data_IF_113273115105
#
_entry.id   IF_113273115105
#
_cell.length_a   1.000
_cell.length_b   1.000
_cell.length_c   1.000
_cell.angle_alpha   90.00
_cell.angle_beta   90.00
_cell.angle_gamma   90.00
#
_symmetry.space_group_name_H-M   'P 1'
#
loop_
_entity.id
_entity.type
_entity.pdbx_description
1 polymer ?
#
# COMPACT_ATOMS: atom_id res chain seq x y z
N UNK A 1 -16.42 2.06 5.83
CA UNK A 1 -16.09 0.81 5.07
C UNK A 1 -15.22 1.38 3.72
N UNK A 2 -14.39 0.46 3.53
CA UNK A 2 -13.77 0.56 2.06
C UNK A 2 -14.61 -0.21 1.07
N UNK A 3 -14.78 0.75 0.21
CA UNK A 3 -15.77 0.23 -1.04
C UNK A 3 -14.66 -0.09 -2.63
N UNK A 4 -14.36 -1.64 -2.35
CA UNK A 4 -13.26 -1.92 -3.14
C UNK A 4 -13.51 -2.96 -4.42
N UNK A 5 -12.85 -3.33 -4.87
CA UNK A 5 -13.24 -4.07 -6.26
C UNK A 5 -11.86 -4.90 -6.85
N UNK A 6 -11.81 -5.91 -7.02
CA UNK A 6 -11.08 -6.81 -8.26
C UNK A 6 -10.01 -6.30 -8.67
N UNK A 7 -9.15 -6.23 -9.31
CA UNK A 7 -8.36 -5.88 -10.45
C UNK A 7 -9.01 -6.60 -12.02
N UNK A 8 -9.71 -7.46 -11.58
CA UNK A 8 -10.52 -8.79 -12.79
C UNK A 8 -11.87 -7.60 -12.61
N UNK A 9 -12.24 -6.97 -11.64
CA UNK A 9 -13.41 -5.97 -12.12
C UNK A 9 -13.13 -4.76 -12.90
N UNK A 10 -12.10 -4.05 -12.40
CA UNK A 10 -11.46 -3.00 -12.62
C UNK A 10 -10.85 -3.32 -14.62
N UNK A 11 -10.22 -4.49 -14.73
CA UNK A 11 -9.87 -4.95 -16.11
C UNK A 11 -11.35 -4.85 -17.07
N UNK A 12 -12.26 -5.35 -16.39
CA UNK A 12 -13.72 -5.91 -17.37
C UNK A 12 -14.83 -4.53 -17.36
N UNK A 13 -15.03 -3.78 -16.79
CA UNK A 13 -15.70 -2.58 -16.42
C UNK A 13 -15.63 -0.84 -16.38
N UNK A 14 -14.13 -0.60 -15.50
CA UNK A 14 -13.93 0.58 -15.36
C UNK A 14 -14.06 1.36 -17.11
N UNK A 15 -14.94 2.41 -16.78
CA UNK A 15 -14.83 3.29 -17.86
C UNK A 15 -13.84 5.15 -17.51
N UNK A 16 -13.54 5.06 -16.40
CA UNK A 16 -13.21 5.88 -15.53
C UNK A 16 -11.73 5.67 -14.57
N UNK A 17 -10.78 5.91 -14.53
CA UNK A 17 -9.60 5.55 -14.20
C UNK A 17 -8.59 6.12 -13.86
N UNK A 18 -8.88 6.71 -11.77
CA UNK A 18 -7.78 7.77 -11.39
C UNK A 18 -6.62 7.11 -10.72
N UNK A 19 -5.68 7.88 -11.17
CA UNK A 19 -4.71 7.89 -10.59
C UNK A 19 -4.08 9.31 -9.30
N UNK A 20 -4.17 8.94 -8.00
CA UNK A 20 -3.82 9.82 -7.05
C UNK A 20 -2.75 9.86 -6.38
N UNK A 21 -2.03 10.95 -6.64
CA UNK A 21 -0.32 10.68 -5.89
C UNK A 21 0.01 9.43 -6.11
N UNK A 22 0.27 8.47 -7.59
CA UNK A 22 0.56 7.35 -7.77
C UNK A 22 1.36 7.63 -8.73
N UNK A 23 2.52 7.13 -9.33
CA UNK A 23 2.91 6.83 -10.50
C UNK A 23 3.43 5.60 -11.10
N UNK A 24 2.42 5.11 -11.36
CA UNK A 24 2.08 3.09 -12.02
C UNK A 24 3.38 3.28 -12.84
N UNK A 25 3.91 4.01 -14.30
CA UNK A 25 4.48 3.77 -14.96
C UNK A 25 5.88 3.25 -14.25
N UNK A 26 6.72 4.02 -13.00
CA UNK A 26 7.70 3.45 -12.56
C UNK A 26 7.60 2.67 -11.24
N UNK A 27 6.48 2.72 -10.99
CA UNK A 27 6.35 2.14 -9.25
C UNK A 27 5.19 0.69 -9.49
N UNK A 28 4.72 0.41 -10.56
CA UNK A 28 3.65 -0.57 -11.18
C UNK A 28 3.82 -0.93 -12.29
N UNK A 29 5.02 -1.17 -13.40
CA UNK A 29 5.44 -1.02 -14.55
C UNK A 29 3.66 -1.86 -15.65
N UNK A 30 3.89 -2.72 -15.21
CA UNK A 30 2.67 -3.70 -15.97
C UNK A 30 0.81 -3.63 -15.12
N UNK A 31 0.90 -2.86 -14.28
CA UNK A 31 -0.41 -2.60 -13.59
C UNK A 31 -1.07 -1.98 -15.34
N UNK A 32 -0.86 -1.16 -15.77
CA UNK A 32 -1.74 -0.29 -17.27
C UNK A 32 -1.96 -1.80 -18.21
N UNK A 33 -0.79 -2.07 -18.40
CA UNK A 33 -0.84 -3.67 -19.40
C UNK A 33 -1.71 -4.44 -19.22
N UNK A 34 -1.90 -4.76 -17.58
CA UNK A 34 -3.01 -6.03 -17.13
C UNK A 34 -3.97 -5.93 -17.20
N UNK A 35 -4.51 -4.44 -16.27
CA UNK A 35 -5.67 -4.57 -15.25
C UNK A 35 -6.09 -3.38 -15.60
N UNK A 36 -6.02 -2.03 -15.89
CA UNK A 36 -6.51 -0.94 -15.67
C UNK A 36 -6.64 -0.04 -16.87
N UNK A 37 -5.62 0.43 -17.62
CA UNK A 37 -6.02 0.97 -18.87
C UNK A 37 -5.69 0.78 -20.13
N UNK A 38 -4.82 -0.27 -20.54
CA UNK A 38 -4.35 -0.72 -21.83
C UNK A 38 -6.00 -2.19 -22.30
N UNK A 39 -6.32 -2.88 -20.90
CA UNK A 39 -6.67 -4.57 -21.58
C UNK A 39 -7.81 -4.16 -22.14
N UNK A 40 -8.43 -4.73 -23.03
CA UNK A 40 -9.37 -5.17 -23.67
C UNK A 40 -10.48 -6.05 -22.70
N UNK A 41 -12.04 -5.81 -22.18
CA UNK A 41 -12.72 -5.71 -21.18
C UNK A 41 -13.69 -5.94 -21.76
N UNK A 42 -14.68 -6.95 -20.95
CA UNK A 42 -16.36 -7.51 -21.28
C UNK A 42 -16.62 -5.99 -21.48
N UNK A 43 -17.22 -5.24 -20.67
CA UNK A 43 -17.91 -4.23 -20.81
C UNK A 43 -17.27 -2.66 -21.69
N UNK A 44 -15.65 -2.91 -21.76
CA UNK A 44 -14.83 -2.26 -22.56
C UNK A 44 -13.67 -2.79 -23.27
N UNK A 45 -14.46 -3.19 -24.64
CA UNK A 45 -13.93 -4.07 -25.30
C UNK A 45 -13.25 -3.56 -26.48
N UNK A 46 -12.77 -1.93 -26.52
CA UNK A 46 -11.74 -1.50 -27.02
C UNK A 46 -11.02 -0.82 -26.37
N UNK A 47 -10.72 -1.65 -24.95
CA UNK A 47 -9.49 -0.98 -24.07
C UNK A 47 -9.33 0.11 -24.02
N UNK A 48 -8.48 0.83 -23.81
CA UNK A 48 -7.60 2.12 -23.76
C UNK A 48 -8.83 3.32 -24.28
N UNK A 49 -9.52 2.96 -25.62
CA UNK A 49 -10.41 3.90 -26.20
C UNK A 49 -11.58 3.97 -25.26
N UNK A 50 -11.98 3.08 -24.72
CA UNK A 50 -13.25 3.69 -23.68
C UNK A 50 -13.25 3.55 -22.46
N UNK A 51 -11.97 4.31 -22.22
CA UNK A 51 -11.23 4.47 -20.64
C UNK A 51 -10.50 5.98 -20.91
N UNK A 52 -11.16 6.76 -19.88
CA UNK A 52 -10.97 8.10 -19.18
C UNK A 52 -10.08 7.87 -18.16
N UNK A 53 -8.67 8.17 -18.58
CA UNK A 53 -7.59 8.17 -17.53
C UNK A 53 -7.55 8.85 -16.97
N UNK A 54 -7.06 9.45 -15.83
CA UNK A 54 -7.29 10.81 -14.59
C UNK A 54 -5.88 11.24 -13.61
N UNK A 55 -5.12 11.91 -13.89
CA UNK A 55 -4.01 11.51 -13.07
C UNK A 55 -3.89 12.52 -12.01
N UNK A 56 -4.03 12.72 -11.20
CA UNK A 56 -3.85 14.01 -9.70
C UNK A 56 -2.35 13.44 -9.16
N UNK A 57 -1.69 14.51 -9.35
CA UNK A 57 -0.22 14.46 -8.73
C UNK A 57 0.22 16.05 -8.82
N UNK A 58 1.20 16.14 -7.72
CA UNK A 58 1.71 17.87 -7.41
C UNK A 58 3.09 17.81 -8.67
N UNK A 59 3.48 16.67 -9.52
CA UNK A 59 4.68 16.57 -10.52
C UNK A 59 4.11 15.96 -11.82
N UNK A 60 4.52 16.69 -13.22
CA UNK A 60 3.92 15.84 -13.72
C UNK A 60 5.11 14.57 -14.30
N UNK A 61 4.82 13.04 -13.79
CA UNK A 61 5.77 12.24 -13.48
C UNK A 61 5.73 11.56 -15.24
N UNK A 62 6.42 10.49 -14.94
CA UNK A 62 6.26 9.25 -16.34
C UNK A 62 4.92 8.60 -16.67
N UNK A 63 3.82 8.85 -15.34
CA UNK A 63 2.69 8.34 -15.83
C UNK A 63 1.82 9.82 -16.56
N UNK A 64 2.31 10.81 -16.41
CA UNK A 64 1.36 11.84 -16.74
C UNK A 64 0.72 11.72 -18.56
N UNK A 65 1.99 11.93 -18.79
CA UNK A 65 1.64 11.46 -20.51
C UNK A 65 0.58 10.55 -21.18
N UNK A 66 -0.16 9.41 -19.95
CA UNK A 66 -0.76 8.31 -20.69
C UNK A 66 -2.10 8.64 -20.14
N UNK A 67 -2.40 10.08 -19.54
CA UNK A 67 -3.53 10.74 -18.89
C UNK A 67 -4.26 11.49 -20.11
N UNK A 68 -5.54 11.13 -20.04
CA UNK A 68 -6.45 12.01 -20.54
C UNK A 68 -6.64 13.42 -19.93
N UNK A 69 -6.36 13.45 -18.72
CA UNK A 69 -6.49 14.81 -17.82
C UNK A 69 -5.82 14.73 -16.74
N UNK A 70 -5.12 15.27 -16.82
CA UNK A 70 -3.65 15.53 -15.44
C UNK A 70 -4.00 17.06 -14.70
N UNK A 71 -4.32 16.43 -13.49
CA UNK A 71 -4.89 17.72 -12.19
C UNK A 71 -3.33 17.79 -11.51
N UNK A 72 -2.63 18.79 -11.78
CA UNK A 72 -1.45 19.82 -10.94
C UNK A 72 -2.24 20.19 -9.66
N UNK A 73 -2.88 19.30 -8.17
CA UNK A 73 -2.60 19.65 -7.53
C UNK A 73 -1.47 20.35 -6.48
N UNK A 74 -1.55 21.57 -6.13
CA UNK A 74 -0.64 22.24 -4.81
C UNK A 74 0.51 20.95 -3.90
N UNK A 75 1.28 21.16 -4.00
CA UNK A 75 2.07 20.03 -2.27
C UNK A 75 1.11 20.09 -1.24
N UNK A 76 0.84 19.09 -0.93
CA UNK A 76 0.16 18.83 0.87
C UNK A 76 -1.48 19.63 0.82
N UNK A 77 -2.06 19.87 -0.17
CA UNK A 77 -3.25 20.30 -0.54
C UNK A 77 -4.26 19.20 -1.38
N UNK A 78 -4.00 17.75 -0.99
CA UNK A 78 -4.70 16.60 -1.57
C UNK A 78 -6.16 16.35 -0.32
N UNK A 79 -5.78 16.63 0.79
CA UNK A 79 -7.53 17.26 1.76
C UNK A 79 -8.53 18.12 1.11
N UNK A 80 -7.92 19.12 1.09
CA UNK A 80 -8.92 20.34 0.39
C UNK A 80 -9.11 19.62 -1.00
N UNK A 81 -8.53 19.01 -2.08
CA UNK A 81 -8.83 18.71 -3.42
C UNK A 81 -9.94 17.68 -3.14
N UNK A 82 -9.95 17.04 -2.28
CA UNK A 82 -10.95 15.84 -1.76
C UNK A 82 -11.97 16.21 -1.64
N UNK A 83 -12.14 17.24 -0.41
CA UNK A 83 -13.25 17.84 0.23
C UNK A 83 -13.91 18.60 -1.04
N UNK A 84 -13.35 19.50 -1.79
CA UNK A 84 -13.96 19.80 -2.67
C UNK A 84 -14.63 19.40 -3.79
N UNK A 85 -14.05 18.10 -4.37
CA UNK A 85 -14.85 17.20 -4.62
C UNK A 85 -16.20 16.59 -4.63
N UNK A 86 -16.19 16.39 -2.95
CA UNK A 86 -17.47 15.65 -2.09
C UNK A 86 -18.17 16.64 -2.15
N UNK A 87 -17.92 18.59 -1.91
CA UNK A 87 -18.51 19.69 -1.87
C UNK A 87 -19.47 19.22 -3.44
N UNK A 88 -18.52 19.19 -4.29
CA UNK A 88 -19.73 19.25 -5.92
C UNK A 88 -20.07 17.78 -5.93
N UNK A 89 -20.05 16.99 -5.53
CA UNK A 89 -20.80 15.77 -5.47
C UNK A 89 -21.86 15.74 -5.31
N UNK A 90 -21.77 16.57 -3.76
CA UNK A 90 -23.22 16.80 -2.98
C UNK A 90 -24.11 17.57 -3.50
N UNK A 91 -23.62 18.48 -4.85
CA UNK A 91 -24.41 19.24 -5.40
C UNK A 91 -24.30 20.80 -4.14
N UNK A 92 -23.17 21.00 -3.58
CA UNK A 92 -22.92 22.41 -2.63
C UNK A 92 -22.42 23.11 -3.52
N UNK A 93 -22.70 24.60 -4.17
CA UNK A 93 -21.90 25.53 -4.39
C UNK A 93 -20.71 25.66 -3.86
N UNK A 94 -19.62 26.02 -4.81
CA UNK A 94 -18.27 26.41 -4.12
C UNK A 94 -18.63 27.69 -5.18
N UNK A 95 -17.38 28.28 -4.76
CA UNK A 95 -16.66 29.89 -5.38
C UNK A 95 -15.06 29.99 -5.68
N UNK A 96 -14.63 30.19 -6.56
CA UNK A 96 -13.28 30.02 -6.99
C UNK A 96 -12.38 30.23 -5.53
N UNK A 97 -12.34 31.15 -4.91
CA UNK A 97 -11.72 31.29 -3.80
C UNK A 97 -11.44 30.04 -2.62
N UNK A 98 -12.44 29.32 -3.00
CA UNK A 98 -12.60 28.12 -1.93
C UNK A 98 -11.60 26.88 -2.59
N UNK A 99 -11.59 27.44 -3.71
CA UNK A 99 -10.76 26.38 -4.93
C UNK A 99 -9.17 26.44 -4.93
N UNK A 100 -8.92 28.07 -4.19
CA UNK A 100 -7.82 28.83 -4.62
C UNK A 100 -6.30 28.24 -3.92
N UNK A 101 -6.57 27.49 -2.62
CA UNK A 101 -5.68 26.87 -2.29
C UNK A 101 -5.38 25.46 -2.96
N UNK A 102 -5.64 24.75 -3.52
CA UNK A 102 -5.28 23.38 -4.27
C UNK A 102 -4.83 23.90 -5.81
N UNK A 103 -4.49 25.35 -5.65
CA UNK A 103 -3.92 25.64 -7.36
C UNK A 103 -4.76 25.50 -8.41
N UNK A 104 -6.12 24.32 -8.26
CA UNK A 104 -7.02 23.68 -9.47
C UNK A 104 -7.98 24.97 -9.55
N UNK A 105 -8.87 25.26 -11.26
CA UNK A 105 -9.58 26.30 -10.49
C UNK A 105 -10.82 25.40 -10.59
N UNK A 106 -11.79 25.53 -9.79
CA UNK A 106 -13.19 25.41 -10.02
C UNK A 106 -13.47 24.96 -11.01
N UNK A 107 -13.16 25.19 -12.64
CA UNK A 107 -14.08 24.56 -13.09
C UNK A 107 -13.43 23.00 -13.88
N UNK A 108 -12.38 23.19 -13.12
CA UNK A 108 -11.32 21.77 -13.42
C UNK A 108 -12.51 20.69 -12.69
N UNK A 109 -12.18 21.14 -11.44
CA UNK A 109 -12.71 20.41 -10.15
C UNK A 109 -14.23 20.05 -10.32
N UNK A 110 -14.85 20.68 -11.28
CA UNK A 110 -16.57 20.57 -11.67
C UNK A 110 -16.43 19.55 -12.46
N UNK A 111 -15.68 19.45 -13.75
CA UNK A 111 -15.68 19.07 -14.68
C UNK A 111 -15.61 17.30 -14.74
N UNK A 112 -14.27 17.46 -13.23
CA UNK A 112 -14.19 15.94 -12.86
C UNK A 112 -15.09 15.16 -12.07
N UNK A 113 -15.92 16.12 -11.02
CA UNK A 113 -17.12 15.49 -10.27
C UNK A 113 -17.98 15.28 -11.26
N UNK A 114 -18.13 15.62 -11.89
CA UNK A 114 -19.43 15.20 -13.27
C UNK A 114 -18.59 14.52 -14.11
N UNK A 115 -18.03 14.19 -14.51
CA UNK A 115 -17.23 12.62 -15.15
C UNK A 115 -17.33 11.47 -13.94
N UNK A 116 -17.34 11.82 -13.03
CA UNK A 116 -16.77 10.72 -12.01
C UNK A 116 -18.16 10.37 -11.39
N UNK A 117 -19.41 11.49 -11.62
CA UNK A 117 -20.96 11.03 -11.23
C UNK A 117 -21.26 10.39 -12.88
N UNK A 118 -21.24 10.18 -13.48
CA UNK A 118 -21.92 10.25 -15.11
C UNK A 118 -21.08 8.77 -15.74
N UNK A 119 -19.84 8.18 -14.81
CA UNK A 119 -19.14 7.07 -15.40
C UNK A 119 -19.68 5.76 -15.15
N UNK A 120 -19.73 4.63 -16.01
CA UNK A 120 -20.62 3.65 -15.58
C UNK A 120 -20.12 2.50 -14.28
N UNK A 121 -18.41 2.73 -14.52
CA UNK A 121 -17.69 1.85 -13.11
C UNK A 121 -16.70 2.83 -13.27
N UNK A 122 -16.56 3.64 -12.10
CA UNK A 122 -15.27 4.37 -11.46
C UNK A 122 -14.33 3.87 -10.87
N UNK A 123 -12.78 3.75 -10.85
CA UNK A 123 -12.15 3.38 -9.86
C UNK A 123 -11.12 4.44 -9.32
N UNK A 124 -10.63 4.36 -8.19
CA UNK A 124 -9.69 5.75 -7.75
C UNK A 124 -8.69 5.21 -6.97
N UNK A 125 -7.06 4.74 -8.20
CA UNK A 125 -6.00 4.21 -7.39
C UNK A 125 -5.17 5.62 -6.58
N UNK A 126 -5.55 5.18 -5.49
CA UNK A 126 -4.60 6.02 -5.01
C UNK A 126 -2.79 5.53 -4.49
N UNK A 127 -1.99 6.21 -4.23
CA UNK A 127 -0.64 6.10 -3.93
C UNK A 127 -0.24 6.40 -2.74
N UNK A 128 1.00 6.53 -2.21
CA UNK A 128 2.17 7.64 -1.07
C UNK A 128 2.24 8.84 -1.21
N UNK A 129 1.90 9.31 -2.42
CA UNK A 129 1.56 10.57 -2.74
C UNK A 129 0.12 11.14 -2.38
N UNK A 130 -0.64 10.23 -1.88
CA UNK A 130 -2.07 10.37 -0.65
C UNK A 130 -1.47 9.58 0.65
N UNK A 131 -1.00 9.24 1.18
CA UNK A 131 -1.08 7.99 1.95
C UNK A 131 0.48 8.75 2.97
N UNK A 132 1.00 9.07 2.36
CA UNK A 132 2.37 10.02 3.19
C UNK A 132 2.93 11.36 3.32
N UNK A 133 2.04 11.89 2.65
CA UNK A 133 1.62 13.68 2.81
C UNK A 133 1.34 13.98 4.08
N UNK A 134 1.21 15.85 4.38
CA UNK A 134 0.59 16.11 5.58
C UNK A 134 -0.70 15.33 5.02
N UNK A 135 -1.04 15.23 6.16
CA UNK A 135 -2.43 14.62 6.67
C UNK A 135 -2.73 12.75 6.44
N UNK A 136 -1.67 12.47 6.13
CA UNK A 136 -1.54 11.02 6.35
C UNK A 136 -2.70 10.17 6.05
N UNK A 137 -3.58 9.63 7.04
CA UNK A 137 -4.60 8.60 6.68
C UNK A 137 -6.09 9.47 6.95
N UNK A 138 -5.82 11.07 7.64
CA UNK A 138 -7.22 11.88 6.75
C UNK A 138 -7.12 12.12 5.40
N UNK A 139 -6.05 11.90 4.45
CA UNK A 139 -6.51 11.95 3.14
C UNK A 139 -6.66 10.87 2.88
N UNK A 140 -6.44 9.58 2.56
CA UNK A 140 -7.08 8.42 2.57
C UNK A 140 -8.83 8.31 3.01
N UNK A 141 -8.97 8.78 4.05
CA UNK A 141 -10.42 8.72 4.65
C UNK A 141 -11.23 9.61 3.95
N UNK A 142 -10.85 10.81 3.32
CA UNK A 142 -11.18 11.74 2.43
C UNK A 142 -11.55 11.26 0.92
N UNK A 143 -10.70 10.12 0.51
CA UNK A 143 -10.83 9.68 -0.42
C UNK A 143 -11.86 8.36 -0.75
N UNK A 144 -11.49 7.63 0.66
CA UNK A 144 -12.62 6.84 0.67
C UNK A 144 -14.19 7.50 0.93
N UNK A 145 -14.26 8.32 1.35
CA UNK A 145 -15.44 8.93 1.91
C UNK A 145 -16.08 9.82 0.28
N UNK A 146 -15.31 10.45 -0.32
CA UNK A 146 -15.61 11.06 -1.88
C UNK A 146 -16.30 9.03 -2.71
N UNK A 147 -15.79 8.38 -2.62
CA UNK A 147 -15.62 7.20 -3.10
C UNK A 147 -17.33 6.56 -2.44
N UNK A 148 -17.13 6.81 -1.14
CA UNK A 148 -18.82 6.93 -0.88
C UNK A 148 -19.70 7.60 -1.34
N UNK A 149 -19.62 8.52 -1.44
CA UNK A 149 -20.53 9.62 -1.62
C UNK A 149 -21.17 9.58 -3.02
N UNK A 150 -19.62 8.98 -4.33
CA UNK A 150 -20.28 8.68 -5.52
C UNK A 150 -21.13 7.49 -6.11
N UNK A 151 -21.34 6.58 -4.90
CA UNK A 151 -21.82 5.30 -4.94
C UNK A 151 -23.31 5.79 -4.43
N UNK A 152 -24.51 6.91 -4.21
CA UNK A 152 -25.20 7.28 -4.67
C UNK A 152 -25.76 7.35 -6.21
N UNK A 153 -24.57 8.21 -7.00
CA UNK A 153 -24.47 8.49 -8.40
C UNK A 153 -24.23 7.23 -9.24
N UNK A 154 -23.78 6.45 -9.06
CA UNK A 154 -23.13 5.18 -9.73
C UNK A 154 -22.20 4.55 -9.27
N UNK A 155 -21.59 3.42 -9.85
CA UNK A 155 -20.37 2.50 -9.47
C UNK A 155 -18.65 2.87 -9.60
N UNK A 156 -18.40 3.08 -7.88
CA UNK A 156 -17.54 3.70 -7.82
C UNK A 156 -16.49 2.83 -6.45
N UNK A 157 -15.24 2.70 -6.59
CA UNK A 157 -14.25 1.92 -6.16
C UNK A 157 -13.33 2.64 -5.76
N UNK A 158 -12.54 2.40 -4.59
CA UNK A 158 -11.45 3.35 -3.96
C UNK A 158 -10.39 1.81 -4.23
N UNK A 159 -8.89 1.57 -4.57
CA UNK A 159 -7.96 0.28 -4.37
C UNK A 159 -6.55 1.32 -3.80
N UNK A 160 -5.27 1.04 -2.52
CA UNK A 160 -4.77 1.36 -2.49
C UNK A 160 -3.85 0.55 -3.48
N UNK A 161 -2.38 1.30 -4.09
CA UNK A 161 -1.44 1.01 -5.11
C UNK A 161 -0.30 0.54 -3.81
N UNK A 162 -0.64 -0.85 -3.72
CA UNK A 162 0.03 -1.30 -2.39
C UNK A 162 1.58 -1.80 -2.73
N UNK A 163 2.71 -1.59 -2.75
CA UNK A 163 4.12 -1.66 -2.88
C UNK A 163 4.44 -2.97 -3.11
N UNK A 164 5.15 -3.47 -1.75
CA UNK A 164 5.81 -4.54 -1.82
C UNK A 164 4.73 -5.88 -2.37
N UNK A 165 5.54 -7.07 -2.92
CA UNK A 165 4.09 -8.12 -3.50
C UNK A 165 3.67 -9.13 -2.49
N UNK A 166 3.69 -9.04 -1.36
CA UNK A 166 2.83 -9.25 -0.13
C UNK A 166 2.92 -8.65 0.73
N UNK A 167 2.58 -7.34 0.71
CA UNK A 167 2.64 -6.48 1.91
C UNK A 167 0.82 -6.62 2.32
N UNK A 168 0.22 -6.83 1.27
CA UNK A 168 -1.19 -6.87 1.67
C UNK A 168 -1.71 -8.47 2.65
N UNK A 169 -0.23 -9.36 2.37
CA UNK A 169 -0.54 -11.15 2.97
C UNK A 169 -0.08 -10.84 4.29
N UNK A 170 1.06 -10.19 4.30
CA UNK A 170 1.32 -9.46 5.66
C UNK A 170 0.36 -9.40 6.25
N UNK A 171 -0.33 -7.88 6.02
CA UNK A 171 -1.61 -7.19 6.79
C UNK A 171 -2.76 -8.23 6.96
N UNK A 172 -3.42 -9.48 5.87
CA UNK A 172 -4.10 -10.01 6.36
C UNK A 172 -3.54 -10.87 7.38
N UNK A 173 -2.11 -11.51 7.07
CA UNK A 173 -2.04 -12.90 8.13
C UNK A 173 -1.84 -12.53 9.57
N UNK A 174 -1.67 -11.13 9.79
CA UNK A 174 -1.53 -10.37 11.43
C UNK A 174 -2.99 -10.37 11.51
N UNK A 175 -3.78 -9.70 10.67
CA UNK A 175 -5.34 -8.98 11.15
C UNK A 175 -6.05 -10.64 11.55
N UNK A 176 -6.14 -12.30 11.03
CA UNK A 176 -6.75 -13.17 11.28
C UNK A 176 -6.45 -14.08 12.46
N UNK A 177 -4.36 -13.64 12.78
CA UNK A 177 -3.81 -13.95 13.73
C UNK A 177 -3.90 -13.25 15.35
N UNK A 178 -4.43 -11.86 14.93
CA UNK A 178 -4.35 -10.59 15.92
C UNK A 178 -5.53 -9.82 16.18
N UNK A 179 -6.37 -10.01 15.31
CA UNK A 179 -7.79 -9.23 15.00
C UNK A 179 -7.31 -7.83 14.43
N UNK A 180 -5.58 -7.43 14.12
CA UNK A 180 -5.17 -6.21 13.67
C UNK A 180 -4.22 -6.29 13.00
N UNK A 181 -4.08 -5.02 11.71
CA UNK A 181 -3.52 -5.57 10.89
C UNK A 181 -1.54 -5.40 10.64
N UNK A 182 -1.09 -4.49 11.27
CA UNK A 182 -0.07 -4.06 11.85
C UNK A 182 0.53 -3.56 13.15
N UNK A 183 1.60 -2.95 13.56
CA UNK A 183 1.63 -2.17 14.91
C UNK A 183 1.09 -2.56 16.08
N UNK A 184 1.29 -4.19 16.23
CA UNK A 184 0.75 -5.31 17.40
C UNK A 184 1.60 -5.53 18.59
N UNK A 185 1.52 -5.00 19.74
CA UNK A 185 2.31 -5.25 20.44
C UNK A 185 1.54 -6.52 21.34
N UNK A 186 2.44 -7.74 21.65
CA UNK A 186 1.94 -8.79 22.22
C UNK A 186 2.45 -8.97 23.97
N UNK A 187 2.97 -7.57 24.57
CA UNK A 187 3.74 -7.97 25.45
C UNK A 187 3.19 -7.47 27.47
N UNK A 188 2.04 -7.64 26.57
CA UNK A 188 0.90 -8.11 28.09
C UNK A 188 0.43 -9.33 28.08
N UNK A 189 0.71 -10.14 27.19
CA UNK A 189 0.08 -11.75 26.74
C UNK A 189 -1.20 -11.62 26.42
N UNK A 190 -1.99 -10.57 25.32
CA UNK A 190 -2.57 -10.54 24.45
C UNK A 190 -1.98 -9.28 23.60
N UNK A 191 -2.91 -9.36 22.14
CA UNK A 191 -2.76 -7.90 21.07
C UNK A 191 -3.12 -6.89 21.60
N UNK A 192 -2.48 -5.91 21.41
CA UNK A 192 -3.06 -4.37 21.77
C UNK A 192 -2.45 -3.60 20.11
N UNK A 193 -3.46 -2.76 19.98
CA UNK A 193 -3.27 -2.01 18.14
C UNK A 193 -3.06 -0.75 18.55
N UNK A 194 -2.03 0.33 18.31
CA UNK A 194 -2.09 1.34 18.85
C UNK A 194 -0.81 1.81 17.76
N UNK A 195 -1.02 2.10 16.02
CA UNK A 195 -0.50 3.06 15.29
C UNK A 195 0.18 3.94 15.80
N UNK A 196 1.49 4.53 15.65
CA UNK A 196 1.83 5.63 16.34
C UNK A 196 2.73 5.47 17.36
N UNK A 197 2.11 4.47 18.49
CA UNK A 197 2.44 3.88 19.59
C UNK A 197 3.20 2.54 19.14
N UNK A 198 3.21 1.62 19.07
CA UNK A 198 3.78 -0.07 18.60
C UNK A 198 3.93 -0.40 16.96
N UNK A 199 3.81 1.05 15.95
CA UNK A 199 4.57 0.99 14.54
C UNK A 199 6.18 0.48 15.06
N UNK A 200 6.99 -0.04 14.06
CA UNK A 200 8.53 -0.51 14.65
C UNK A 200 9.20 1.05 13.92
N UNK A 201 8.75 2.41 13.15
CA UNK A 201 9.58 3.24 13.45
C UNK A 201 9.49 4.20 14.38
N UNK A 202 8.53 4.19 15.02
CA UNK A 202 8.12 5.01 16.04
C UNK A 202 9.00 4.41 17.33
N UNK A 203 8.54 3.38 17.84
CA UNK A 203 9.25 2.44 18.73
C UNK A 203 10.73 2.64 18.49
N UNK A 204 11.15 2.72 17.39
CA UNK A 204 13.02 2.64 17.02
C UNK A 204 13.39 4.50 17.14
N UNK A 205 12.31 5.37 16.73
CA UNK A 205 12.40 6.66 16.95
C UNK A 205 12.40 7.36 18.80
N UNK A 206 11.59 6.74 19.12
CA UNK A 206 11.49 7.03 20.71
C UNK A 206 12.41 5.97 21.47
N UNK A 207 13.32 5.34 20.78
CA UNK A 207 14.63 4.17 21.64
C UNK A 207 13.62 3.57 22.62
N UNK A 208 12.74 2.99 22.16
CA UNK A 208 11.94 2.43 23.37
C UNK A 208 12.57 0.59 23.12
N UNK A 209 12.56 0.11 21.86
CA UNK A 209 13.08 -1.40 21.54
C UNK A 209 14.74 -1.18 21.69
N UNK A 210 14.71 -2.51 22.67
CA UNK A 210 16.26 -2.58 22.69
C UNK A 210 17.00 -3.37 22.23
N UNK A 211 16.28 -4.36 21.11
CA UNK A 211 16.45 -5.47 20.45
C UNK A 211 15.60 -5.26 19.26
N UNK A 212 16.05 -5.63 18.26
CA UNK A 212 14.88 -5.89 16.93
C UNK A 212 15.29 -7.25 15.50
N UNK A 213 14.43 -7.71 14.87
CA UNK A 213 14.49 -8.48 14.02
C UNK A 213 13.85 -8.28 12.33
N UNK A 214 14.36 -8.10 11.76
CA UNK A 214 14.08 -7.45 10.52
C UNK A 214 13.79 -8.24 9.57
N UNK A 215 12.84 -8.99 8.56
CA UNK A 215 12.88 -10.04 7.91
C UNK A 215 12.44 -9.22 6.69
N UNK A 216 13.04 -9.82 5.38
CA UNK A 216 12.48 -9.11 4.12
C UNK A 216 12.42 -7.83 4.08
N UNK A 217 13.20 -7.00 4.86
CA UNK A 217 12.81 -5.66 4.83
C UNK A 217 14.49 -4.71 5.42
N UNK A 218 14.47 -3.34 5.05
CA UNK A 218 15.98 -2.82 4.66
C UNK A 218 14.97 -1.23 5.14
N UNK A 219 15.29 -1.48 6.64
CA UNK A 219 14.88 0.20 7.05
C UNK A 219 15.89 0.90 7.83
N UNK A 220 17.61 0.34 7.03
CA UNK A 220 18.65 0.90 7.20
C UNK A 220 18.41 1.98 5.83
N UNK A 221 17.51 1.64 5.13
CA UNK A 221 17.48 2.92 3.68
C UNK A 221 16.50 3.58 3.76
N UNK A 222 15.34 3.21 4.18
CA UNK A 222 14.04 3.44 4.39
C UNK A 222 13.44 3.87 5.56
N UNK A 223 14.22 4.04 6.87
CA UNK A 223 13.57 4.74 7.57
C UNK A 223 13.43 6.10 7.87
N UNK A 224 13.40 7.35 8.78
CA UNK A 224 13.34 8.51 9.71
C UNK A 224 15.15 7.57 9.51
N UNK A 225 15.42 9.43 9.90
CA UNK A 225 16.70 9.48 10.50
C UNK A 225 16.80 8.76 12.47
N UNK A 226 15.95 9.12 12.99
CA UNK A 226 16.21 8.58 14.67
C UNK A 226 16.09 7.85 14.40
N UNK A 227 15.06 6.74 13.50
CA UNK A 227 14.91 5.16 13.79
C UNK A 227 15.94 4.62 13.34
N UNK A 228 16.90 5.21 12.13
CA UNK A 228 18.10 4.35 12.19
C UNK A 228 19.56 4.36 12.85
N UNK A 229 19.11 5.70 13.72
CA UNK A 229 20.47 5.83 14.45
C UNK A 229 20.12 5.12 15.75
N UNK A 230 19.15 5.24 15.89
CA UNK A 230 18.57 4.06 17.26
C UNK A 230 18.85 2.44 16.85
N UNK A 231 18.63 2.22 15.66
CA UNK A 231 18.56 0.70 15.08
C UNK A 231 19.99 0.32 14.91
N UNK A 232 20.87 1.11 14.69
CA UNK A 232 22.72 1.11 14.84
C UNK A 232 23.23 0.87 16.00
N UNK A 233 22.27 1.32 17.24
CA UNK A 233 22.79 0.82 18.68
C UNK A 233 22.37 -0.05 19.31
N UNK A 234 21.09 -0.68 18.82
CA UNK A 234 21.13 -2.18 19.41
C UNK A 234 21.25 -3.23 19.13
N UNK A 235 21.35 -4.46 19.44
CA UNK A 235 21.47 -5.66 18.58
C UNK A 235 20.53 -5.70 17.76
N UNK A 236 20.72 -6.07 16.58
CA UNK A 236 19.57 -6.76 15.67
C UNK A 236 20.20 -8.00 14.64
N UNK A 237 18.46 -8.65 14.40
CA UNK A 237 18.72 -10.14 13.56
C UNK A 237 18.10 -9.28 12.61
N UNK A 238 18.71 -9.48 11.19
CA UNK A 238 18.08 -9.88 9.80
C UNK A 238 18.47 -11.18 8.96
N UNK A 239 17.26 -11.02 8.21
CA UNK A 239 17.14 -12.02 7.24
C UNK A 239 16.51 -11.59 5.84
N UNK A 240 17.44 -12.08 5.32
CA UNK A 240 17.56 -11.16 3.47
C UNK A 240 17.90 -11.81 2.97
N UNK A 241 17.65 -12.31 1.60
CA UNK A 241 18.35 -13.23 -0.13
C UNK A 241 19.40 -12.10 -0.16
N UNK A 242 19.47 -10.56 0.03
CA UNK A 242 20.22 -10.20 -0.51
C UNK A 242 21.03 -9.15 0.68
N UNK A 243 22.08 -8.72 0.67
CA UNK A 243 23.17 -7.97 1.00
C UNK A 243 22.61 -6.47 0.98
N UNK A 244 22.00 -6.49 2.32
CA UNK A 244 21.24 -4.39 2.51
C UNK A 244 22.13 -3.87 3.41
N UNK A 245 22.04 -2.44 3.19
CA UNK A 245 22.01 -1.89 4.35
C UNK A 245 21.87 -2.02 5.62
N UNK A 246 20.71 -2.63 6.02
CA UNK A 246 20.12 -3.28 7.31
C UNK A 246 21.18 -4.84 7.06
N UNK A 247 21.69 -5.30 6.30
CA UNK A 247 22.20 -6.53 6.66
C UNK A 247 23.23 -6.23 7.23
N UNK A 248 24.20 -5.26 6.05
CA UNK A 248 25.49 -5.05 6.82
C UNK A 248 25.49 -4.66 7.86
N UNK A 249 24.82 -4.02 8.66
CA UNK A 249 24.70 -3.86 10.15
C UNK A 249 24.17 -4.49 11.10
N UNK A 250 23.83 -5.91 10.54
CA UNK A 250 23.27 -6.69 11.83
C UNK A 250 24.33 -7.47 12.68
N UNK A 251 24.05 -7.74 13.85
CA UNK A 251 24.48 -8.35 14.68
C UNK A 251 24.63 -10.05 14.62
N UNK A 252 23.63 -10.58 13.81
CA UNK A 252 23.35 -11.59 13.26
C UNK A 252 22.71 -11.46 12.31
N UNK A 253 22.67 -11.56 10.67
CA UNK A 253 22.56 -12.17 9.63
C UNK A 253 22.28 -13.55 9.05
N UNK A 254 20.89 -13.92 8.29
CA UNK A 254 20.44 -15.26 7.79
C UNK A 254 20.38 -15.14 6.55
N UNK A 255 21.32 -15.81 5.44
CA UNK A 255 20.95 -15.61 4.07
C UNK A 255 19.91 -16.61 3.62
N UNK A 256 18.73 -15.70 3.57
CA UNK A 256 17.67 -16.93 3.34
C UNK A 256 17.00 -16.74 1.78
N UNK A 257 16.42 -18.18 1.47
CA UNK A 257 15.82 -18.13 -0.23
C UNK A 257 15.07 -17.65 -0.44
N UNK A 258 14.89 -16.57 -1.65
CA UNK A 258 14.30 -16.20 -2.55
C UNK A 258 12.81 -16.69 -2.12
N UNK A 259 11.53 -15.78 -1.85
CA UNK A 259 10.30 -16.40 -1.73
C UNK A 259 9.75 -16.28 -3.51
N UNK A 260 9.03 -17.08 -3.49
CA UNK A 260 8.59 -16.86 -5.26
C UNK A 260 9.56 -17.03 -6.45
N UNK A 261 10.85 -17.55 -6.02
CA UNK A 261 11.80 -17.92 -7.09
C UNK A 261 12.15 -19.33 -6.51
N UNK A 262 12.93 -19.65 -5.07
CA UNK A 262 13.12 -20.84 -4.67
C UNK A 262 12.20 -21.25 -3.36
N UNK A 263 10.97 -20.76 -3.19
CA UNK A 263 10.34 -21.02 -2.31
C UNK A 263 8.90 -20.80 -2.31
N UNK A 264 8.18 -22.10 -2.23
CA UNK A 264 6.12 -21.56 -2.37
C UNK A 264 5.43 -20.80 -1.21
N UNK A 265 4.53 -20.96 -1.35
CA UNK A 265 3.77 -20.19 -0.23
C UNK A 265 2.66 -19.42 -1.05
N UNK A 266 2.06 -18.46 -0.24
CA UNK A 266 1.07 -17.66 -0.68
C UNK A 266 1.03 -16.21 -0.54
N UNK A 267 1.26 -15.32 -1.84
CA UNK A 267 1.15 -13.97 -1.58
C UNK A 267 -0.06 -13.21 -2.08
N UNK A 268 -0.22 -12.34 -1.10
CA UNK A 268 -1.68 -11.95 -1.88
C UNK A 268 -1.47 -10.43 -2.53
N UNK A 269 -2.00 -10.25 -3.84
CA UNK A 269 -1.88 -9.32 -4.60
C UNK A 269 -2.64 -7.91 -3.56
N UNK A 270 -2.21 -6.64 -4.53
CA UNK A 270 -3.14 -5.31 -3.93
C UNK A 270 -4.38 -5.28 -3.73
N UNK A 271 -5.60 -6.09 -4.66
CA UNK A 271 -6.87 -6.69 -4.45
C UNK A 271 -7.34 -7.40 -3.65
N UNK A 272 -6.42 -8.20 -3.00
CA UNK A 272 -6.35 -9.09 -1.75
C UNK A 272 -6.53 -10.68 -2.62
N UNK A 273 -6.28 -10.77 -3.62
CA UNK A 273 -6.82 -11.97 -4.62
C UNK A 273 -5.14 -12.66 -4.16
N UNK A 274 -5.48 -14.01 -3.35
CA UNK A 274 -4.13 -14.69 -3.10
C UNK A 274 -3.78 -15.44 -4.17
N UNK A 275 -2.72 -15.65 -4.49
CA UNK A 275 -2.02 -16.35 -5.80
C UNK A 275 -0.92 -17.22 -4.83
N UNK A 276 -1.07 -18.44 -5.36
CA UNK A 276 -0.11 -18.96 -4.78
C UNK A 276 1.46 -19.14 -5.65
N UNK A 277 2.45 -19.14 -5.10
CA UNK A 277 3.57 -19.09 -5.62
C UNK A 277 4.21 -20.14 -6.31
N UNK A 278 4.88 -20.38 -7.17
CA UNK A 278 5.60 -21.51 -7.77
C UNK A 278 7.04 -21.40 -8.22
N UNK A 279 7.87 -22.07 -6.59
CA UNK A 279 9.05 -22.38 -7.32
C UNK A 279 10.21 -22.40 -8.74
N UNK A 280 10.49 -21.95 -9.08
CA UNK A 280 11.63 -22.19 -10.32
C UNK A 280 12.72 -23.08 -10.11
N UNK A 281 13.28 -22.61 -8.74
CA UNK A 281 14.67 -23.50 -8.82
C UNK A 281 14.75 -23.65 -7.52
N UNK A 282 15.72 -24.50 -6.81
CA UNK A 282 16.18 -25.04 -5.47
C UNK A 282 17.21 -23.83 -5.04
N UNK A 283 16.95 -23.61 -3.80
CA UNK A 283 17.95 -22.66 -2.78
C UNK A 283 18.80 -23.15 -2.10
N UNK A 284 20.37 -23.49 -2.24
CA UNK A 284 21.38 -23.92 -1.22
C UNK A 284 20.89 -23.34 0.13
N UNK A 285 20.30 -22.01 0.51
CA UNK A 285 20.12 -21.53 2.11
C UNK A 285 18.53 -21.94 2.47
N UNK A 286 18.09 -21.92 3.83
CA UNK A 286 17.04 -22.18 4.07
C UNK A 286 15.57 -20.97 3.61
N UNK A 287 14.74 -21.26 3.73
CA UNK A 287 13.54 -20.19 3.94
C UNK A 287 13.24 -19.86 5.21
N UNK A 288 12.92 -18.52 4.67
CA UNK A 288 12.20 -17.29 6.12
C UNK A 288 11.27 -18.59 7.20
N UNK A 289 10.71 -19.38 6.76
CA UNK A 289 10.00 -20.12 7.55
C UNK A 289 10.90 -21.07 8.22
N UNK A 290 11.92 -22.05 7.87
CA UNK A 290 12.73 -22.45 8.53
C UNK A 290 13.65 -22.23 9.44
N UNK A 291 13.95 -20.78 8.85
CA UNK A 291 15.08 -20.07 10.44
C UNK A 291 13.90 -19.85 11.11
N UNK A 292 13.08 -19.35 10.96
CA UNK A 292 11.92 -18.54 12.16
C UNK A 292 11.68 -19.64 13.04
N UNK A 293 11.60 -20.81 12.79
CA UNK A 293 10.90 -21.90 13.07
C UNK A 293 11.69 -22.46 14.24
N UNK A 294 13.38 -22.60 13.94
CA UNK A 294 14.71 -22.90 14.36
C UNK A 294 14.79 -22.08 15.99
N UNK A 295 14.25 -20.80 15.41
CA UNK A 295 14.54 -19.72 15.95
C UNK A 295 13.80 -19.81 17.67
N UNK A 296 12.37 -19.62 17.07
CA UNK A 296 11.13 -19.57 17.92
C UNK A 296 11.32 -21.44 18.79
N UNK A 297 11.42 -22.67 17.97
CA UNK A 297 11.93 -23.91 19.08
C UNK A 297 13.10 -23.29 19.70
N UNK A 298 14.31 -22.75 19.53
CA UNK A 298 15.72 -22.62 20.89
C UNK A 298 15.27 -21.69 21.43
N UNK A 299 14.03 -20.45 21.17
CA UNK A 299 13.79 -19.46 22.54
C UNK A 299 12.75 -20.19 23.13
N UNK A 300 12.21 -21.20 22.99
CA UNK A 300 10.63 -21.83 23.85
C UNK A 300 11.40 -23.13 24.77
N UNK A 301 12.73 -23.72 23.87
CA UNK A 301 13.22 -24.08 25.51
C UNK A 301 14.40 -23.72 26.07
N UNK A 302 15.09 -22.39 25.84
CA UNK A 302 15.50 -21.65 26.61
C UNK A 302 14.88 -20.63 28.14
N UNK A 303 13.11 -20.83 27.77
CA UNK A 303 11.89 -20.42 28.76
C UNK A 303 11.55 -21.93 28.97
N UNK A 304 12.13 -22.59 28.81
CA UNK A 304 11.63 -23.90 29.91
C UNK A 304 10.03 -24.02 29.44
N UNK A 305 9.10 -23.43 28.44
CA UNK A 305 7.99 -23.85 27.24
C UNK A 305 8.35 -25.56 26.55
N UNK A 306 6.99 -26.33 26.95
CA UNK A 306 7.65 -27.48 26.20
C UNK A 306 7.14 -27.18 24.79
N UNK A 307 8.15 -27.92 23.94
CA UNK A 307 8.01 -27.84 22.51
C UNK A 307 7.74 -29.09 21.45
N UNK A 308 6.28 -29.09 21.06
CA UNK A 308 5.69 -30.37 20.31
C UNK A 308 6.87 -31.09 19.55
N UNK A 309 6.71 -32.30 19.97
CA UNK A 309 7.91 -33.08 18.80
C UNK A 309 7.32 -32.90 17.67
N UNK A 310 8.03 -32.89 16.38
CA UNK A 310 7.55 -33.13 15.32
C UNK A 310 7.74 -34.54 15.26
N UNK A 311 6.48 -35.13 15.19
CA UNK A 311 6.56 -36.75 14.23
C UNK A 311 6.69 -36.55 12.61
#
# INVERSE_FOLDING_TARGET
GEVTCSLGEVKNRADLVIFWGSNPAESHPRHWGRYSTMPKGLWVPNGRKDRTVVVVDVRRSKSAPAADIFIQVKPRKDFEALWILRALVKGVALSEAECADTGVPLAQWQDLADQMKQCKFGVLFFGMGLSMTRGKHLNVEAALALVRDLNEHTRFYAKPMRGHGNVTGADNVVSWQTGYPFGVSLGRGYPRFNPGEFTTADTLARKEADAAMIVASDPMANFSQPAREHLARIPYIALDPKETPTVKGAAVSFTTAVYGINTGGTVYRMDDVPIPLRPAFDSPFPSDYEVLTKLERRIRLLQGVPVAGHG
#
